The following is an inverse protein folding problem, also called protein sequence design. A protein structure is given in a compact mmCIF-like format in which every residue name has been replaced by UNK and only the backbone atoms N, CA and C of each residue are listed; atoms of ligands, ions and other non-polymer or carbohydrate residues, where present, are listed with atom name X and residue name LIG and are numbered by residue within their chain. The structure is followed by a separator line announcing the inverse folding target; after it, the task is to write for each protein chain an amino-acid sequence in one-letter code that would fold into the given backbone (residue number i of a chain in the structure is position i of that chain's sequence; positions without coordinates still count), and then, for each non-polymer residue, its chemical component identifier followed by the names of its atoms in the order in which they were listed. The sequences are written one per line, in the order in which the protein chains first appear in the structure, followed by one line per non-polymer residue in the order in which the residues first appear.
data_IF_593450793601
#
_entry.id   IF_593450793601
#
_cell.length_a   1.000
_cell.length_b   1.000
_cell.length_c   1.000
_cell.angle_alpha   90.00
_cell.angle_beta   90.00
_cell.angle_gamma   90.00
#
_symmetry.space_group_name_H-M   'P 1'
#
loop_
_entity.id
_entity.type
_entity.pdbx_description
1 polymer ?
#
# COMPACT_ATOMS: atom_id res chain seq x y z
N UNK A 1 -19.36 -15.44 -2.57
CA UNK A 1 -18.76 -15.42 -1.07
C UNK A 1 -17.62 -14.84 -1.13
N UNK A 2 -17.97 -13.60 -0.25
CA UNK A 2 -16.74 -12.74 0.16
C UNK A 2 -15.43 -12.95 0.72
N UNK A 3 -14.38 -12.89 0.17
CA UNK A 3 -13.12 -13.37 0.94
C UNK A 3 -12.53 -13.00 2.25
N UNK A 4 -12.88 -11.16 2.31
CA UNK A 4 -12.63 -10.89 3.92
C UNK A 4 -13.71 -9.64 4.12
N UNK A 5 -14.00 -9.64 5.05
CA UNK A 5 -14.97 -9.04 5.56
C UNK A 5 -14.75 -8.55 6.91
N UNK A 6 -14.49 -6.70 6.76
CA UNK A 6 -14.51 -5.71 8.29
C UNK A 6 -15.71 -5.02 8.30
N UNK A 7 -16.49 -5.06 9.26
CA UNK A 7 -17.12 -3.94 9.72
C UNK A 7 -16.81 -3.59 11.06
N UNK A 8 -17.12 -2.00 10.84
CA UNK A 8 -16.37 -1.00 11.75
C UNK A 8 -15.67 -1.11 13.12
N UNK A 9 -14.48 -1.66 12.23
CA UNK A 9 -13.36 -2.22 12.94
C UNK A 9 -12.85 -0.76 13.64
N UNK A 10 -12.81 -1.19 15.08
CA UNK A 10 -11.97 -0.13 15.89
C UNK A 10 -10.86 -0.97 16.71
N UNK A 11 -9.55 0.01 16.76
CA UNK A 11 -8.95 -0.68 17.90
C UNK A 11 -7.93 0.92 18.48
N UNK A 12 -8.39 0.79 19.58
CA UNK A 12 -7.44 1.74 21.13
C UNK A 12 -6.38 0.99 21.60
N UNK A 13 -5.58 1.73 21.81
CA UNK A 13 -4.38 1.29 22.52
C UNK A 13 -4.47 2.10 24.22
N UNK A 14 -4.10 1.53 25.02
CA UNK A 14 -3.95 2.38 26.40
C UNK A 14 -2.50 2.46 26.36
N UNK A 15 -1.95 3.35 26.36
CA UNK A 15 -0.76 3.65 26.85
C UNK A 15 -0.84 4.40 27.98
N UNK A 16 0.65 4.73 28.69
CA UNK A 16 1.45 5.68 29.56
C UNK A 16 2.14 6.52 29.19
N UNK A 17 2.13 7.44 29.67
CA UNK A 17 3.34 8.31 28.83
C UNK A 17 3.31 9.66 30.15
N UNK A 18 4.55 9.45 30.52
CA UNK A 18 5.72 10.62 31.57
C UNK A 18 6.56 9.33 32.07
N UNK A 19 7.49 10.06 32.62
CA UNK A 19 8.60 9.33 33.06
C UNK A 19 8.28 9.07 34.93
N UNK A 20 7.77 10.18 35.01
CA UNK A 20 6.97 10.35 36.71
C UNK A 20 6.14 10.25 36.89
N UNK A 21 4.85 11.03 35.96
CA UNK A 21 4.03 10.70 36.44
C UNK A 21 3.49 10.01 35.00
N UNK A 22 2.68 8.86 35.30
CA UNK A 22 2.55 8.10 34.22
C UNK A 22 1.03 8.26 34.35
N UNK A 23 0.35 9.75 32.89
CA UNK A 23 -1.08 9.97 32.52
C UNK A 23 -1.23 8.76 31.50
N UNK A 24 -2.19 8.46 31.66
CA UNK A 24 -2.84 7.80 31.01
C UNK A 24 -3.45 8.50 29.74
N UNK A 25 -3.23 7.65 28.21
CA UNK A 25 -3.47 8.08 27.04
C UNK A 25 -3.74 7.20 25.99
N UNK A 26 -5.08 7.25 25.79
CA UNK A 26 -5.71 6.23 24.75
C UNK A 26 -5.87 6.87 23.47
N UNK A 27 -4.74 5.71 22.68
CA UNK A 27 -4.62 6.24 21.40
C UNK A 27 -5.98 4.98 20.41
N UNK A 28 -6.58 5.74 19.63
CA UNK A 28 -7.47 5.29 18.86
C UNK A 28 -6.97 5.14 16.80
N UNK A 29 -6.23 3.61 17.23
CA UNK A 29 -5.01 3.62 15.66
C UNK A 29 -6.47 3.32 14.71
N UNK A 30 -7.29 2.40 14.79
CA UNK A 30 -8.10 2.24 13.95
C UNK A 30 -9.79 2.80 13.75
N UNK A 31 -10.72 3.19 13.72
CA UNK A 31 -11.88 3.75 14.29
C UNK A 31 -12.79 4.10 12.79
N UNK A 32 -13.25 3.03 13.19
CA UNK A 32 -14.65 1.85 12.43
C UNK A 32 -13.86 1.71 10.71
N UNK A 33 -13.42 1.05 10.59
CA UNK A 33 -12.67 0.87 9.08
C UNK A 33 -13.80 -0.45 8.98
N UNK A 34 -14.37 -0.08 7.49
CA UNK A 34 -15.66 -1.00 7.06
C UNK A 34 -15.02 -1.06 5.75
N UNK A 35 -14.64 -2.90 4.85
CA UNK A 35 -14.61 -2.98 3.62
C UNK A 35 -15.02 -4.14 3.21
N UNK A 36 -14.52 -4.69 2.51
CA UNK A 36 -14.68 -6.23 1.50
C UNK A 36 -13.54 -6.63 0.54
N UNK A 37 -13.49 -7.68 0.71
CA UNK A 37 -12.62 -7.88 -0.38
C UNK A 37 -13.07 -9.45 -1.13
N UNK A 38 -13.42 -9.10 -2.94
CA UNK A 38 -13.93 -10.59 -3.04
C UNK A 38 -12.53 -11.70 -3.43
N UNK A 39 -13.21 -13.01 -3.74
CA UNK A 39 -12.32 -14.02 -3.91
C UNK A 39 -11.42 -13.48 -5.00
N UNK A 40 -9.84 -13.90 -5.36
CA UNK A 40 -9.25 -13.18 -6.78
C UNK A 40 -8.92 -12.01 -6.70
N UNK A 41 -9.19 -11.04 -5.63
CA UNK A 41 -9.08 -9.90 -5.29
C UNK A 41 -7.69 -9.42 -5.33
N UNK A 42 -7.36 -8.41 -6.00
CA UNK A 42 -5.48 -7.70 -5.09
C UNK A 42 -6.36 -6.32 -4.56
N UNK A 43 -6.58 -6.26 -3.13
CA UNK A 43 -7.14 -4.96 -2.72
C UNK A 43 -5.66 -4.59 -1.90
N UNK A 44 -5.65 -2.96 -1.91
CA UNK A 44 -4.82 -2.03 -1.73
C UNK A 44 -5.47 -1.20 -0.29
N UNK A 45 -4.53 -1.34 0.88
CA UNK A 45 -4.98 -0.47 1.55
C UNK A 45 -3.77 0.58 1.88
N UNK A 46 -4.04 1.67 1.12
CA UNK A 46 -3.68 2.72 0.98
C UNK A 46 -3.10 3.98 1.82
N UNK A 47 -2.17 4.42 2.76
CA UNK A 47 -2.06 5.68 3.62
C UNK A 47 -0.81 5.44 4.12
N UNK A 48 -0.99 7.03 4.63
CA UNK A 48 0.80 6.98 5.63
C UNK A 48 0.78 6.14 6.68
N UNK A 49 2.14 6.64 7.38
CA UNK A 49 2.74 5.66 8.18
C UNK A 49 1.58 6.02 9.48
N UNK A 50 1.10 5.47 10.21
CA UNK A 50 0.49 5.17 11.86
C UNK A 50 -0.81 5.57 11.29
N UNK A 51 -1.26 5.59 9.77
CA UNK A 51 -2.56 5.71 9.58
C UNK A 51 -3.37 4.34 9.91
N UNK A 52 -3.00 3.47 10.57
CA UNK A 52 -3.59 2.06 10.56
C UNK A 52 -3.74 1.09 10.36
N UNK A 53 -3.17 1.11 9.00
CA UNK A 53 -2.81 -0.29 7.92
C UNK A 53 -2.87 -1.49 8.66
N UNK A 54 -1.37 -1.60 9.10
CA UNK A 54 -0.39 -2.57 10.24
C UNK A 54 -1.54 -2.87 11.15
N UNK A 55 -1.84 -2.27 11.70
CA UNK A 55 -3.33 -2.38 12.97
C UNK A 55 -3.91 -3.56 12.33
N UNK A 56 -4.79 -2.59 11.19
CA UNK A 56 -5.99 -3.58 10.59
C UNK A 56 -5.83 -4.88 10.43
N UNK A 57 -4.71 -5.20 9.50
CA UNK A 57 -4.12 -6.76 8.83
C UNK A 57 -3.89 -7.01 10.31
N UNK A 58 -3.13 -7.13 11.68
CA UNK A 58 -3.07 -7.48 12.40
C UNK A 58 -4.53 -8.09 12.93
N UNK A 59 -5.61 -7.61 12.76
CA UNK A 59 -6.83 -7.51 13.52
C UNK A 59 -7.32 -8.92 12.30
N UNK A 60 -6.86 -8.54 10.87
CA UNK A 60 -7.68 -9.65 10.29
C UNK A 60 -7.25 -11.06 10.29
N UNK A 61 -5.69 -10.98 10.28
CA UNK A 61 -5.08 -12.57 10.76
C UNK A 61 -4.65 -12.79 12.05
N UNK A 62 -5.23 -12.34 13.00
CA UNK A 62 -5.94 -12.99 14.41
C UNK A 62 -4.97 -12.42 15.39
N UNK A 63 -3.58 -11.65 15.11
CA UNK A 63 -2.80 -11.21 15.73
C UNK A 63 -3.44 -9.99 16.91
N UNK A 64 -3.84 -9.76 16.80
CA UNK A 64 -4.77 -8.63 17.17
C UNK A 64 -6.15 -8.51 17.47
N UNK A 65 -6.38 -8.22 19.10
CA UNK A 65 -8.26 -8.32 19.22
C UNK A 65 -8.72 -6.75 19.06
N UNK A 66 -9.59 -6.71 17.79
CA UNK A 66 -10.54 -5.36 17.90
C UNK A 66 -10.69 -4.92 19.06
N UNK A 67 -11.07 -3.64 19.36
CA UNK A 67 -11.84 -3.16 20.47
C UNK A 67 -13.03 -3.17 20.42
N UNK A 68 -13.29 -3.25 19.19
CA UNK A 68 -15.46 -3.30 18.67
C UNK A 68 -15.44 -3.66 17.08
N UNK A 69 -16.18 -3.68 16.89
CA UNK A 69 -16.79 -4.31 15.43
C UNK A 69 -16.56 -5.22 15.61
N UNK A 70 -16.45 -5.95 14.22
CA UNK A 70 -16.22 -7.51 13.58
C UNK A 70 -15.38 -7.36 12.30
N UNK A 71 -14.32 -8.64 11.95
CA UNK A 71 -14.37 -8.86 10.81
C UNK A 71 -14.44 -10.53 9.97
N UNK A 72 -14.18 -11.09 9.08
CA UNK A 72 -14.71 -12.54 8.68
C UNK A 72 -13.09 -12.86 7.80
N UNK A 73 -12.73 -13.48 7.89
CA UNK A 73 -12.23 -14.31 6.60
C UNK A 73 -12.90 -15.29 6.11
N UNK A 74 -12.84 -15.90 4.90
CA UNK A 74 -13.20 -16.87 4.34
C UNK A 74 -14.63 -17.84 5.29
N UNK A 75 -15.49 -16.35 6.01
CA UNK A 75 -16.90 -16.66 6.49
C UNK A 75 -16.08 -17.06 8.31
N UNK A 76 -15.16 -17.50 8.05
CA UNK A 76 -14.75 -17.56 9.68
C UNK A 76 -14.16 -16.09 10.36
N UNK A 77 -14.78 -16.29 11.69
CA UNK A 77 -14.59 -14.70 12.20
C UNK A 77 -13.38 -15.05 13.45
N UNK A 78 -12.73 -13.57 12.82
CA UNK A 78 -11.24 -13.57 13.15
C UNK A 78 -10.85 -13.42 15.05
N UNK A 79 -11.92 -13.87 15.23
CA UNK A 79 -12.19 -13.95 17.01
C UNK A 79 -12.30 -14.96 17.48
N UNK A 80 -13.32 -15.93 17.25
CA UNK A 80 -13.93 -17.21 17.83
C UNK A 80 -13.38 -18.06 17.13
N UNK A 81 -12.84 -17.89 15.35
CA UNK A 81 -11.89 -19.08 15.07
C UNK A 81 -10.76 -19.13 14.37
N UNK A 82 -9.97 -18.65 15.19
CA UNK A 82 -8.60 -18.41 15.03
C UNK A 82 -8.08 -19.33 14.33
N UNK A 83 -7.87 -20.70 14.42
CA UNK A 83 -7.42 -21.59 14.29
C UNK A 83 -8.11 -21.92 12.86
N UNK A 84 -9.37 -21.76 11.73
CA UNK A 84 -9.89 -22.25 10.83
C UNK A 84 -9.14 -20.56 10.01
N UNK A 85 -9.23 -19.72 10.51
CA UNK A 85 -8.60 -18.67 9.98
C UNK A 85 -6.87 -18.52 9.44
N UNK A 86 -6.45 -18.83 10.82
CA UNK A 86 -4.54 -18.59 10.27
C UNK A 86 -4.33 -20.33 9.64
N UNK A 87 -5.16 -20.88 9.20
CA UNK A 87 -5.17 -22.30 8.17
C UNK A 87 -5.12 -21.93 6.79
N UNK A 88 -6.17 -20.80 6.64
CA UNK A 88 -6.16 -20.11 5.34
C UNK A 88 -5.59 -19.41 4.58
N UNK A 89 -4.68 -18.40 5.55
CA UNK A 89 -4.11 -17.00 5.60
C UNK A 89 -2.30 -16.77 5.18
N UNK A 90 -2.03 -16.88 4.24
CA UNK A 90 -0.44 -16.45 4.37
C UNK A 90 -0.27 -15.02 5.29
N UNK A 91 0.64 -14.70 5.44
CA UNK A 91 1.17 -13.64 6.19
C UNK A 91 2.60 -13.01 5.94
N UNK A 92 3.11 -12.15 5.30
CA UNK A 92 4.33 -11.50 4.45
C UNK A 92 4.32 -10.25 5.35
N UNK A 93 5.66 -10.06 6.65
CA UNK A 93 6.21 -8.61 7.25
C UNK A 93 7.04 -7.81 5.98
N UNK A 94 6.21 -6.68 5.86
CA UNK A 94 7.55 -5.97 5.59
C UNK A 94 9.17 -5.95 6.48
N UNK A 95 10.28 -5.94 5.97
CA UNK A 95 11.37 -5.98 6.13
C UNK A 95 12.06 -7.26 7.01
N UNK A 96 13.45 -7.39 7.02
CA UNK A 96 14.18 -8.87 7.40
C UNK A 96 13.74 -9.67 8.23
N UNK A 97 12.84 -9.77 9.12
CA UNK A 97 12.32 -10.57 10.51
C UNK A 97 11.63 -11.59 10.07
N UNK A 98 12.30 -13.00 10.38
CA UNK A 98 11.32 -13.94 10.41
C UNK A 98 11.79 -15.33 9.59
N UNK A 99 13.35 -14.81 8.90
CA UNK A 99 13.92 -16.21 8.22
C UNK A 99 15.71 -16.40 9.48
N UNK A 100 15.73 -17.43 9.03
CA UNK A 100 16.97 -17.09 9.69
C UNK A 100 18.45 -17.31 8.87
N UNK A 101 19.23 -16.82 9.43
CA UNK A 101 19.92 -16.00 8.02
C UNK A 101 21.16 -17.02 7.89
N UNK A 102 21.46 -17.86 8.74
CA UNK A 102 22.75 -18.98 8.36
C UNK A 102 21.96 -20.36 8.13
N UNK A 103 21.11 -20.22 7.52
CA UNK A 103 20.15 -21.55 6.39
C UNK A 103 20.15 -20.84 5.50
N UNK A 104 20.09 -22.04 4.24
CA UNK A 104 20.13 -21.31 2.98
C UNK A 104 18.32 -21.56 2.75
N UNK A 105 17.92 -20.45 1.52
CA UNK A 105 16.74 -20.37 1.06
C UNK A 105 16.34 -22.09 1.50
N UNK A 106 16.33 -22.74 0.85
CA UNK A 106 15.80 -24.30 0.48
C UNK A 106 16.00 -24.69 2.50
N UNK A 107 16.69 -24.42 3.26
CA UNK A 107 16.27 -24.94 4.45
C UNK A 107 15.31 -24.36 5.22
N UNK A 108 15.57 -22.81 5.08
CA UNK A 108 14.35 -22.29 5.62
C UNK A 108 12.96 -22.50 4.85
N UNK A 109 12.94 -22.90 4.04
CA UNK A 109 11.58 -23.08 3.28
C UNK A 109 11.08 -24.93 3.69
N UNK A 110 12.07 -25.73 4.48
CA UNK A 110 12.03 -26.86 4.32
C UNK A 110 11.43 -27.22 6.03
N UNK A 111 12.28 -26.07 6.89
CA UNK A 111 12.03 -25.78 8.55
C UNK A 111 10.50 -25.19 8.30
N UNK A 112 9.89 -24.18 7.67
CA UNK A 112 8.74 -23.85 7.88
C UNK A 112 7.46 -24.87 7.35
N UNK A 113 8.20 -25.44 6.46
CA UNK A 113 7.20 -26.68 5.54
C UNK A 113 6.31 -27.66 6.90
N UNK A 114 7.39 -28.09 7.56
CA UNK A 114 7.44 -28.90 8.71
C UNK A 114 6.46 -28.40 9.88
N UNK A 115 6.82 -26.59 10.01
CA UNK A 115 6.46 -25.96 11.18
C UNK A 115 4.39 -26.05 10.86
N UNK A 116 4.30 -25.90 9.52
CA UNK A 116 2.98 -25.45 8.55
C UNK A 116 2.48 -26.83 8.83
N UNK A 117 2.81 -27.89 8.87
CA UNK A 117 2.42 -28.98 8.90
C UNK A 117 1.69 -29.72 7.14
N UNK A 118 2.65 -29.28 6.23
CA UNK A 118 2.93 -29.33 4.97
C UNK A 118 3.14 -30.99 4.82
N UNK A 119 2.78 -31.82 4.88
CA UNK A 119 3.05 -33.62 4.42
C UNK A 119 4.54 -33.72 3.57
N UNK A 120 5.13 -34.12 4.23
CA UNK A 120 6.65 -34.89 3.68
C UNK A 120 6.63 -35.14 2.21
N UNK A 121 6.13 -35.85 1.99
CA UNK A 121 5.85 -36.29 0.46
C UNK A 121 5.60 -35.22 -0.64
N UNK A 122 5.10 -34.14 0.14
CA UNK A 122 4.40 -32.92 -0.85
C UNK A 122 5.59 -31.70 -1.15
N UNK A 123 6.38 -31.81 0.28
CA UNK A 123 7.44 -30.67 0.35
C UNK A 123 8.40 -30.19 -0.44
N UNK A 124 9.10 -31.58 -1.01
CA UNK A 124 10.10 -31.17 -2.35
C UNK A 124 9.37 -30.77 -3.36
N UNK A 125 8.16 -30.93 -3.99
CA UNK A 125 7.64 -30.77 -4.92
C UNK A 125 7.25 -29.12 -4.81
N UNK A 126 6.58 -29.18 -3.67
CA UNK A 126 5.97 -27.37 -3.26
C UNK A 126 6.78 -26.18 -3.10
N UNK A 127 8.28 -26.87 -2.17
CA UNK A 127 8.72 -25.97 -2.32
C UNK A 127 9.71 -25.34 -3.59
N UNK A 128 9.37 -26.60 -4.61
CA UNK A 128 10.56 -26.29 -5.66
C UNK A 128 9.88 -25.26 -7.30
N UNK A 129 7.93 -25.90 -6.80
CA UNK A 129 7.47 -24.43 -7.18
C UNK A 129 7.41 -23.26 -7.22
N UNK A 130 7.25 -23.35 -5.42
CA UNK A 130 7.02 -21.70 -4.95
C UNK A 130 8.87 -21.18 -4.79
N UNK A 131 9.65 -21.64 -5.54
CA UNK A 131 11.07 -20.88 -5.74
C UNK A 131 10.80 -20.57 -7.05
N UNK A 132 10.32 -21.09 -8.23
CA UNK A 132 9.57 -20.61 -9.43
C UNK A 132 9.08 -19.34 -9.37
N UNK A 133 7.92 -20.01 -8.95
CA UNK A 133 6.91 -18.73 -8.63
C UNK A 133 7.71 -17.22 -8.30
N UNK A 134 8.70 -16.93 -7.03
CA UNK A 134 9.04 -16.14 -6.57
C UNK A 134 10.63 -15.87 -6.86
N UNK A 135 11.00 -16.47 -8.37
CA UNK A 135 12.13 -16.57 -8.78
C UNK A 135 13.48 -16.48 -8.21
N UNK A 136 13.44 -17.43 -7.17
CA UNK A 136 14.46 -17.97 -6.63
C UNK A 136 15.34 -19.00 -7.01
N UNK A 137 14.64 -19.55 -7.88
CA UNK A 137 15.31 -21.25 -8.89
C UNK A 137 16.96 -20.87 -9.04
N UNK A 138 17.65 -21.85 -8.82
CA UNK A 138 19.77 -21.81 -8.54
C UNK A 138 20.01 -20.77 -7.77
N UNK A 139 19.64 -20.19 -6.72
CA UNK A 139 19.64 -19.61 -5.38
C UNK A 139 19.40 -20.05 -4.15
N UNK A 140 18.75 -21.35 -4.13
CA UNK A 140 18.06 -21.91 -2.92
C UNK A 140 19.12 -22.32 -2.02
N UNK A 141 20.13 -23.01 -2.15
CA UNK A 141 21.25 -23.27 -1.38
C UNK A 141 22.48 -22.16 -1.11
N UNK A 142 21.70 -20.87 -1.37
CA UNK A 142 22.87 -19.79 -0.67
C UNK A 142 22.00 -19.47 0.95
N UNK A 143 22.95 -19.52 1.77
CA UNK A 143 22.46 -18.56 2.64
C UNK A 143 22.05 -17.72 3.00
N UNK A 144 20.48 -16.97 3.15
CA UNK A 144 19.87 -16.07 3.74
C UNK A 144 20.93 -14.69 3.81
N UNK A 145 21.59 -14.73 4.47
CA UNK A 145 22.57 -13.49 4.77
C UNK A 145 23.02 -13.07 3.39
N UNK A 146 23.59 -13.97 2.50
CA UNK A 146 23.91 -13.23 1.41
C UNK A 146 22.80 -13.04 0.62
N UNK A 147 21.64 -13.19 0.68
CA UNK A 147 20.47 -12.49 -0.09
C UNK A 147 20.40 -10.86 -0.08
N UNK A 148 20.15 -10.13 -0.82
CA UNK A 148 19.47 -8.99 -1.34
C UNK A 148 18.23 -8.67 -0.37
N UNK A 149 17.88 -7.74 -0.49
CA UNK A 149 16.34 -7.55 0.41
C UNK A 149 15.40 -7.87 -0.29
N UNK A 150 15.27 -7.49 -1.69
CA UNK A 150 14.25 -7.94 -2.52
C UNK A 150 14.56 -9.72 -2.59
N UNK A 151 15.32 -10.21 -2.60
CA UNK A 151 15.57 -11.67 -2.58
C UNK A 151 14.87 -12.32 -1.76
N UNK A 152 15.32 -11.63 0.07
CA UNK A 152 15.02 -12.25 1.54
C UNK A 152 13.13 -12.09 1.30
N UNK A 153 12.73 -10.66 0.43
CA UNK A 153 11.40 -10.45 1.09
C UNK A 153 10.76 -11.60 -0.29
N UNK A 154 11.02 -12.17 -1.06
CA UNK A 154 10.59 -13.22 -1.88
C UNK A 154 10.47 -14.43 -1.66
N UNK A 155 11.85 -14.74 -0.65
CA UNK A 155 11.67 -15.94 0.30
C UNK A 155 10.70 -16.14 1.53
N UNK A 156 10.17 -14.24 1.78
CA UNK A 156 9.30 -14.57 2.98
C UNK A 156 8.09 -14.91 2.03
N UNK A 157 7.65 -14.35 0.73
CA UNK A 157 6.41 -15.07 -0.13
C UNK A 157 6.10 -16.30 -0.25
N UNK A 158 7.51 -17.09 -0.30
CA UNK A 158 7.30 -18.47 -0.87
C UNK A 158 6.86 -19.10 0.59
N UNK A 159 7.67 -19.12 1.58
CA UNK A 159 7.27 -19.01 3.34
C UNK A 159 5.98 -19.20 3.95
N UNK A 160 5.25 -17.95 3.31
CA UNK A 160 3.64 -17.48 2.97
C UNK A 160 2.95 -18.21 2.54
N UNK A 161 3.24 -18.83 1.74
CA UNK A 161 2.54 -19.61 0.76
C UNK A 161 2.57 -21.33 0.38
N UNK A 162 3.58 -21.90 1.87
CA UNK A 162 3.97 -23.19 2.02
C UNK A 162 2.77 -23.76 1.67
N UNK A 163 1.59 -23.47 2.74
CA UNK A 163 0.19 -24.39 3.50
C UNK A 163 -0.44 -23.83 2.25
N UNK A 164 -0.38 -23.42 1.21
CA UNK A 164 -1.12 -23.31 0.02
C UNK A 164 -2.38 -21.94 0.35
N UNK A 165 -2.24 -21.17 1.19
CA UNK A 165 -3.54 -20.44 1.67
C UNK A 165 -4.41 -19.64 0.83
N UNK A 166 -5.12 -19.41 0.79
CA UNK A 166 -6.73 -18.76 0.01
C UNK A 166 -6.28 -17.40 -0.20
N UNK A 167 -5.76 -16.85 1.13
CA UNK A 167 -5.87 -14.95 1.24
C UNK A 167 -4.63 -15.07 1.71
N UNK A 168 -3.99 -13.74 1.09
CA UNK A 168 -2.40 -13.55 1.42
C UNK A 168 -2.48 -11.74 1.71
N UNK A 169 -2.21 -12.31 3.18
CA UNK A 169 -1.94 -10.53 3.85
C UNK A 169 -0.11 -10.36 3.25
N UNK A 170 -0.17 -8.61 2.67
CA UNK A 170 1.39 -8.55 2.14
C UNK A 170 1.26 -6.92 3.12
N UNK A 171 2.12 -6.84 4.31
CA UNK A 171 2.35 -5.62 4.89
C UNK A 171 3.64 -4.50 4.62
N UNK A 172 3.66 -3.94 3.82
CA UNK A 172 4.79 -3.16 3.02
C UNK A 172 5.70 -3.84 2.35
N UNK A 173 5.44 -4.96 1.95
CA UNK A 173 6.35 -6.13 1.04
C UNK A 173 7.60 -5.30 0.72
N UNK A 174 7.31 -4.01 -0.18
CA UNK A 174 8.69 -3.72 -1.07
C UNK A 174 9.31 -1.98 0.20
N UNK A 175 8.99 -2.31 1.07
CA UNK A 175 9.71 -1.41 2.24
C UNK A 175 11.33 -1.40 1.97
N UNK A 176 12.31 -0.24 1.59
CA UNK A 176 13.21 -0.36 1.90
C UNK A 176 14.01 -1.48 0.78
N UNK A 177 13.44 -2.17 -0.16
CA UNK A 177 14.04 -2.70 -1.48
C UNK A 177 14.57 -1.19 -2.60
N UNK A 178 15.56 -1.96 -3.23
CA UNK A 178 15.71 -0.94 -4.20
C UNK A 178 14.80 -1.11 -5.60
N UNK A 179 14.79 -0.68 -6.43
CA UNK A 179 13.96 -0.99 -7.80
C UNK A 179 13.94 -1.55 -8.39
N UNK A 180 15.13 -2.67 -8.67
CA UNK A 180 15.12 -3.42 -9.59
C UNK A 180 13.93 -4.68 -8.66
N UNK A 181 14.89 -4.74 -7.12
CA UNK A 181 14.11 -6.10 -6.72
C UNK A 181 12.24 -5.52 -6.64
N UNK A 182 12.27 -4.55 -6.35
CA UNK A 182 10.97 -3.80 -6.09
C UNK A 182 10.03 -4.35 -7.66
N UNK A 183 10.43 -4.25 -8.85
CA UNK A 183 9.79 -4.80 -9.94
C UNK A 183 9.52 -6.15 -9.82
N UNK A 184 10.55 -7.00 -9.75
CA UNK A 184 10.31 -8.26 -9.23
C UNK A 184 9.63 -8.53 -8.51
N UNK A 185 9.35 -8.02 -7.35
CA UNK A 185 8.75 -8.39 -6.10
C UNK A 185 7.34 -7.72 -6.77
N UNK A 186 6.58 -6.71 -7.36
CA UNK A 186 5.40 -6.65 -7.85
C UNK A 186 5.15 -7.31 -8.84
N UNK A 187 6.09 -8.10 -10.17
CA UNK A 187 5.57 -9.19 -10.75
C UNK A 187 5.37 -10.23 -10.00
N UNK A 188 5.87 -10.84 -9.00
CA UNK A 188 5.44 -12.04 -7.99
C UNK A 188 4.19 -11.79 -7.34
N UNK A 189 4.01 -10.47 -6.88
CA UNK A 189 2.93 -10.38 -6.20
C UNK A 189 1.91 -10.32 -7.25
N UNK A 190 1.56 -10.14 -8.63
CA UNK A 190 0.73 -9.93 -9.76
C UNK A 190 0.59 -11.67 -10.12
N UNK A 191 1.46 -12.31 -10.26
CA UNK A 191 1.33 -13.70 -10.29
C UNK A 191 0.58 -14.29 -9.27
N UNK A 192 0.89 -14.01 -8.20
CA UNK A 192 0.01 -14.78 -6.96
C UNK A 192 -1.45 -14.46 -7.50
N UNK A 193 -2.00 -13.16 -8.01
CA UNK A 193 -3.47 -12.92 -8.17
C UNK A 193 -3.66 -13.68 -9.95
N UNK A 194 -2.89 -14.04 -11.18
CA UNK A 194 -3.07 -14.67 -11.79
C UNK A 194 -3.40 -16.52 -11.45
N UNK A 195 -2.77 -16.69 -10.43
CA UNK A 195 -3.28 -18.01 -9.88
C UNK A 195 -4.80 -17.94 -8.89
N UNK A 196 -5.25 -16.95 -8.94
CA UNK A 196 -6.77 -16.59 -8.32
C UNK A 196 -6.49 -17.02 -6.69
N UNK A 197 -5.37 -16.02 -6.09
CA UNK A 197 -5.02 -15.82 -4.54
C UNK A 197 -5.49 -14.46 -4.23
N UNK A 198 -6.62 -14.36 -3.29
CA UNK A 198 -7.06 -13.46 -3.20
C UNK A 198 -5.72 -12.17 -2.06
N UNK A 199 -5.50 -11.44 -2.37
CA UNK A 199 -4.57 -10.68 -1.79
C UNK A 199 -4.52 -9.58 -1.01
N UNK A 200 -4.64 -9.25 0.08
CA UNK A 200 -4.37 -7.66 0.40
C UNK A 200 -2.85 -7.37 0.77
N UNK A 201 -2.76 -6.22 -0.07
CA UNK A 201 -1.34 -5.44 0.13
C UNK A 201 -1.92 -4.07 0.67
N UNK A 202 -0.72 -3.82 1.67
CA UNK A 202 -0.60 -2.52 2.35
C UNK A 202 0.83 -1.49 1.66
N UNK A 203 0.63 -0.54 1.80
CA UNK A 203 1.70 0.10 1.28
C UNK A 203 1.31 1.44 1.35
N UNK A 204 2.79 2.71 1.07
CA UNK A 204 2.30 4.12 0.77
C UNK A 204 3.10 4.53 -0.44
N UNK A 205 3.36 3.42 -0.78
CA UNK A 205 3.47 3.79 -2.49
C UNK A 205 2.49 3.86 -3.26
N UNK A 206 2.00 5.03 -4.11
CA UNK A 206 0.91 5.05 -4.62
C UNK A 206 0.91 4.77 -6.10
N UNK A 207 2.62 4.54 -6.64
CA UNK A 207 2.95 3.49 -7.99
C UNK A 207 2.52 2.76 -7.64
N UNK A 208 2.47 1.35 -6.87
CA UNK A 208 2.42 0.18 -6.16
C UNK A 208 0.85 -0.06 -6.49
N UNK A 209 0.26 0.49 -5.44
CA UNK A 209 -1.36 0.71 -5.43
C UNK A 209 -1.89 0.52 -7.28
N UNK A 210 -1.74 1.80 -7.98
CA UNK A 210 -1.83 1.80 -8.74
C UNK A 210 -1.74 0.53 -10.01
N UNK A 211 -0.42 0.08 -9.97
CA UNK A 211 0.19 -0.68 -10.47
C UNK A 211 -0.24 -2.42 -10.25
N UNK A 212 -0.76 -2.20 -9.23
CA UNK A 212 -1.19 -3.63 -8.87
C UNK A 212 -2.76 -3.93 -8.40
N UNK A 213 -2.74 -3.30 -7.45
CA UNK A 213 -4.58 -3.12 -7.02
C UNK A 213 -5.54 -3.38 -7.91
N UNK A 214 -6.69 -4.36 -7.61
CA UNK A 214 -7.79 -3.92 -8.56
C UNK A 214 -9.02 -3.04 -8.08
N UNK A 215 -8.80 -2.72 -6.25
CA UNK A 215 -9.12 -1.58 -5.84
C UNK A 215 -8.37 -1.31 -4.68
N UNK A 216 -8.84 -0.11 -4.09
CA UNK A 216 -7.53 0.63 -3.00
C UNK A 216 -8.53 1.43 -2.32
N UNK A 217 -8.69 1.02 -1.05
CA UNK A 217 -8.88 1.69 0.16
C UNK A 217 -8.01 2.90 0.48
N UNK A 218 -8.62 4.02 0.62
CA UNK A 218 -7.55 5.18 1.27
C UNK A 218 -7.57 5.23 2.58
N UNK A 219 -6.65 5.29 3.50
CA UNK A 219 -7.09 5.44 4.94
C UNK A 219 -6.00 6.12 5.49
N UNK A 220 -6.86 7.12 6.35
CA UNK A 220 -6.47 8.45 7.48
C UNK A 220 -6.82 8.02 8.52
N UNK A 221 -6.05 8.37 9.36
CA UNK A 221 -6.31 8.56 10.94
C UNK A 221 -7.09 7.47 11.37
N UNK A 222 -6.97 6.26 10.92
CA UNK A 222 -7.51 5.09 11.42
C UNK A 222 -9.02 5.41 11.00
N UNK A 223 -9.20 5.79 9.81
CA UNK A 223 -10.69 5.51 8.97
C UNK A 223 -10.92 5.44 7.78
N UNK A 224 -11.20 5.12 6.51
CA UNK A 224 -11.69 4.90 5.30
C UNK A 224 -11.66 6.28 4.76
N UNK A 225 -11.10 6.99 3.91
CA UNK A 225 -11.54 8.49 3.73
C UNK A 225 -11.99 7.97 1.40
N UNK A 226 -11.35 7.28 1.38
CA UNK A 226 -11.59 6.72 -0.08
C UNK A 226 -11.91 5.40 -0.99
N UNK A 227 -12.40 4.77 -1.02
CA UNK A 227 -12.53 3.45 -2.17
C UNK A 227 -12.98 3.35 -3.41
N UNK A 228 -12.16 2.61 -4.20
CA UNK A 228 -12.26 2.36 -5.50
C UNK A 228 -11.23 1.64 -6.09
N UNK A 229 -11.22 1.60 -7.57
CA UNK A 229 -10.69 1.05 -8.46
C UNK A 229 -9.38 2.26 -8.77
N UNK A 230 -8.42 2.03 -9.12
CA UNK A 230 -7.39 3.20 -9.21
C UNK A 230 -7.74 4.24 -10.47
N UNK A 231 -8.43 3.51 -11.30
CA UNK A 231 -9.40 4.53 -12.46
C UNK A 231 -10.08 5.85 -11.92
N UNK A 232 -11.22 4.69 -11.14
CA UNK A 232 -12.32 5.98 -10.32
C UNK A 232 -11.60 6.75 -9.13
N UNK A 233 -10.79 6.92 -8.56
CA UNK A 233 -10.23 7.24 -7.12
C UNK A 233 -9.21 8.83 -7.74
N UNK A 234 -8.26 8.22 -9.50
CA UNK A 234 -8.04 9.33 -9.61
C UNK A 234 -8.66 10.15 -10.90
N UNK A 235 -10.38 9.20 -11.08
CA UNK A 235 -11.41 10.39 -11.84
C UNK A 235 -12.09 11.43 -10.81
N UNK A 236 -12.22 10.54 -9.48
CA UNK A 236 -12.88 11.63 -8.26
C UNK A 236 -12.45 12.82 -8.00
N UNK A 237 -11.17 12.92 -8.19
CA UNK A 237 -10.09 14.11 -8.00
C UNK A 237 -10.09 15.01 -8.67
N UNK A 238 -9.84 14.24 -9.86
CA UNK A 238 -9.59 15.19 -11.08
C UNK A 238 -10.13 14.76 -12.11
N UNK A 239 -11.27 15.21 -13.05
CA UNK A 239 -11.96 15.68 -13.59
C UNK A 239 -11.49 15.96 -15.12
N UNK A 240 -9.79 16.03 -14.94
CA UNK A 240 -9.50 17.13 -15.66
C UNK A 240 -7.93 16.70 -16.17
N UNK A 241 -6.88 17.24 -16.41
CA UNK A 241 -5.12 17.26 -16.54
C UNK A 241 -5.10 18.17 -15.27
N UNK A 242 -3.37 17.67 -15.05
CA UNK A 242 -2.38 18.30 -14.35
C UNK A 242 -1.55 19.02 -15.31
N UNK A 243 -1.56 19.98 -14.66
CA UNK A 243 -0.70 21.34 -15.96
C UNK A 243 0.83 20.97 -14.89
N UNK A 244 1.66 21.29 -15.62
CA UNK A 244 2.58 20.72 -14.74
C UNK A 244 4.42 21.80 -15.51
N UNK A 245 4.60 23.07 -14.80
CA UNK A 245 5.17 24.59 -15.22
C UNK A 245 6.70 24.41 -14.62
N UNK A 246 7.61 24.27 -15.09
CA UNK A 246 8.92 24.29 -14.66
C UNK A 246 9.01 25.91 -14.46
N UNK A 247 9.36 26.14 -12.81
CA UNK A 247 9.34 27.77 -12.47
C UNK A 247 10.82 27.86 -11.98
N UNK A 248 11.38 28.98 -12.09
CA UNK A 248 12.20 29.72 -11.33
C UNK A 248 11.54 30.29 -10.35
N UNK A 249 11.51 30.17 -9.16
CA UNK A 249 11.14 30.66 -8.02
C UNK A 249 9.88 31.90 -7.81
N UNK A 250 8.84 30.86 -8.33
CA UNK A 250 7.73 31.21 -8.14
C UNK A 250 6.62 31.77 -6.47
N UNK A 251 6.79 32.96 -6.40
CA UNK A 251 6.17 33.60 -5.25
C UNK A 251 5.13 32.68 -4.79
N UNK A 252 4.93 32.65 -3.31
CA UNK A 252 3.80 31.89 -3.02
C UNK A 252 2.43 32.88 -2.88
N UNK A 253 2.63 33.76 -2.59
CA UNK A 253 1.04 35.05 -3.43
C UNK A 253 0.71 34.21 -4.68
N UNK A 254 1.44 34.27 -5.51
CA UNK A 254 1.32 34.44 -7.36
C UNK A 254 0.53 32.82 -6.96
N UNK A 255 1.22 32.18 -6.52
CA UNK A 255 0.11 30.36 -6.63
C UNK A 255 -0.95 30.21 -5.65
N UNK A 256 -0.83 30.96 -4.72
CA UNK A 256 -2.57 31.34 -3.90
C UNK A 256 -3.32 32.21 -4.96
N UNK A 257 -3.26 33.24 -5.67
CA UNK A 257 -3.78 33.47 -6.54
C UNK A 257 -4.08 33.03 -7.96
N UNK A 258 -3.85 31.84 -8.27
CA UNK A 258 -4.13 30.49 -9.28
C UNK A 258 -5.69 30.08 -8.67
N UNK A 259 -6.04 30.22 -7.65
CA UNK A 259 -6.69 28.94 -7.07
C UNK A 259 -7.58 29.67 -6.08
N UNK A 260 -7.55 31.11 -6.13
CA UNK A 260 -8.30 32.27 -5.31
C UNK A 260 -9.94 32.25 -5.64
N UNK A 261 -10.80 33.38 -5.31
CA UNK A 261 -12.00 33.65 -5.96
C UNK A 261 -12.21 34.26 -7.34
N UNK A 262 -10.49 35.16 -7.68
CA UNK A 262 -10.27 35.55 -8.49
C UNK A 262 -9.24 35.31 -9.70
N UNK A 263 -9.26 33.58 -9.10
CA UNK A 263 -8.41 32.67 -10.10
C UNK A 263 -8.80 32.32 -11.08
N UNK A 264 -7.58 31.29 -12.16
CA UNK A 264 -7.97 30.89 -13.27
C UNK A 264 -9.18 30.18 -13.47
N UNK A 265 -10.06 30.65 -13.98
CA UNK A 265 -11.39 29.51 -14.25
C UNK A 265 -10.52 28.06 -14.74
N UNK A 266 -11.62 27.31 -14.13
CA UNK A 266 -11.07 25.39 -14.58
C UNK A 266 -9.67 25.42 -13.64
N UNK A 267 -8.97 26.12 -13.16
CA UNK A 267 -7.85 25.55 -12.19
C UNK A 267 -8.48 25.50 -10.66
N UNK A 268 -8.29 23.87 -10.09
CA UNK A 268 -8.88 23.63 -8.66
C UNK A 268 -8.04 23.74 -7.89
N UNK A 269 -6.69 22.92 -8.20
CA UNK A 269 -5.58 23.13 -6.90
C UNK A 269 -4.33 23.71 -7.67
N UNK A 270 -3.53 24.13 -6.71
CA UNK A 270 -2.33 24.32 -7.09
C UNK A 270 -1.03 24.08 -6.07
N UNK A 271 -0.37 23.02 -6.33
CA UNK A 271 0.91 22.89 -5.81
C UNK A 271 2.37 22.93 -5.92
N UNK A 272 2.84 23.40 -5.47
CA UNK A 272 4.63 23.96 -5.38
C UNK A 272 5.87 22.36 -4.98
N UNK A 273 6.07 21.84 -6.41
CA UNK A 273 7.58 21.40 -5.24
C UNK A 273 8.71 21.46 -5.91
N UNK A 274 9.66 21.15 -4.88
CA UNK A 274 11.11 21.98 -5.39
C UNK A 274 11.89 20.68 -5.59
N UNK A 275 12.62 21.22 -6.87
CA UNK A 275 13.17 20.15 -7.68
C UNK A 275 14.85 20.46 -7.78
N UNK A 276 15.37 20.21 -6.87
CA UNK A 276 17.10 21.27 -6.78
C UNK A 276 17.13 22.85 -6.90
N UNK A 277 17.15 23.26 -7.92
CA UNK A 277 16.76 24.43 -8.59
C UNK A 277 16.27 24.86 -9.15
N UNK A 278 14.96 24.23 -9.54
CA UNK A 278 13.82 24.18 -9.88
C UNK A 278 12.78 24.17 -9.23
N UNK A 279 11.59 24.79 -9.80
CA UNK A 279 10.01 24.70 -8.54
C UNK A 279 9.30 23.82 -10.19
N UNK A 280 8.26 23.08 -9.81
CA UNK A 280 7.79 22.27 -10.97
C UNK A 280 5.87 22.96 -9.96
N UNK A 281 5.25 23.86 -10.27
CA UNK A 281 3.60 23.98 -10.20
C UNK A 281 3.35 23.24 -10.61
N UNK A 282 2.87 22.32 -10.03
CA UNK A 282 1.79 21.23 -10.45
C UNK A 282 0.25 21.93 -10.25
N UNK A 283 -0.53 22.16 -11.36
CA UNK A 283 -2.06 22.74 -10.91
C UNK A 283 -3.06 21.70 -11.64
N UNK A 284 -3.84 20.83 -11.17
CA UNK A 284 -5.12 20.57 -11.56
C UNK A 284 -6.06 21.08 -12.03
N UNK A 285 -6.50 21.03 -13.46
CA UNK A 285 -7.59 22.37 -14.27
C UNK A 285 -8.53 20.86 -14.76
N UNK A 286 -9.91 21.54 -14.82
CA UNK A 286 -10.93 20.65 -15.62
C UNK A 286 -10.21 20.24 -17.17
N UNK A 287 -11.04 19.09 -17.61
CA UNK A 287 -10.87 18.52 -18.62
C UNK A 287 -10.73 19.38 -19.90
N UNK A 288 -11.90 20.73 -20.14
CA UNK A 288 -12.40 20.96 -21.09
C UNK A 288 -11.66 22.58 -21.05
N UNK A 289 -10.97 22.87 -20.19
CA UNK A 289 -10.58 24.37 -20.03
C UNK A 289 -9.01 23.85 -20.24
N UNK A 290 -9.36 25.44 -21.32
CA UNK A 290 -7.97 25.95 -22.08
C UNK A 290 -6.78 26.54 -21.15
N UNK A 291 -6.38 26.21 -19.93
CA UNK A 291 -6.06 27.16 -19.37
C UNK A 291 -4.72 27.97 -19.05
N UNK A 292 -4.09 26.97 -19.57
CA UNK A 292 -2.48 27.10 -20.34
C UNK A 292 -1.85 28.87 -20.37
N UNK A 293 -2.45 29.17 -21.37
CA UNK A 293 -2.14 31.02 -21.56
C UNK A 293 -2.65 31.39 -20.20
N UNK A 294 -3.88 31.50 -19.46
CA UNK A 294 -4.51 32.57 -18.96
C UNK A 294 -3.44 31.83 -17.09
N UNK A 295 -2.97 30.80 -17.06
CA UNK A 295 -1.82 30.48 -15.99
C UNK A 295 -0.33 31.53 -16.70
N UNK A 296 -0.18 30.82 -17.55
CA UNK A 296 1.48 31.82 -18.04
C UNK A 296 0.99 33.17 -17.89
N UNK A 297 0.02 34.00 -18.23
CA UNK A 297 -0.42 35.18 -18.23
C UNK A 297 -0.43 35.91 -16.83
N UNK A 298 -0.30 34.96 -15.45
CA UNK A 298 -1.20 35.11 -14.02
C UNK A 298 0.31 35.10 -13.46
N UNK A 299 1.61 34.37 -14.28
CA UNK A 299 2.88 33.95 -13.65
C UNK A 299 3.95 35.50 -13.97
N UNK A 300 3.13 36.69 -14.84
CA UNK A 300 4.05 37.44 -14.82
C UNK A 300 5.06 37.45 -15.45
N UNK A 301 6.38 37.78 -14.48
CA UNK A 301 7.72 38.42 -14.62
C UNK A 301 8.24 36.54 -14.18
N UNK A 302 7.45 35.35 -13.84
CA UNK A 302 8.03 34.62 -13.54
C UNK A 302 9.07 33.86 -14.65
N UNK A 303 10.50 33.30 -14.51
CA UNK A 303 10.57 32.56 -15.28
C UNK A 303 10.10 31.20 -15.50
N UNK A 304 9.49 31.10 -16.28
CA UNK A 304 8.92 29.84 -16.96
C UNK A 304 9.85 28.68 -17.90
N UNK A 305 10.08 27.72 -17.51
CA UNK A 305 10.56 26.83 -18.66
C UNK A 305 9.89 25.75 -19.27
N UNK A 306 9.72 24.50 -18.84
CA UNK A 306 9.07 23.50 -19.53
C UNK A 306 7.42 23.53 -19.25
N UNK A 307 6.64 23.60 -19.81
CA UNK A 307 5.18 23.42 -19.81
C UNK A 307 4.77 22.14 -20.42
N UNK A 308 4.10 21.41 -19.46
CA UNK A 308 3.63 20.13 -20.11
C UNK A 308 2.64 19.32 -19.28
N UNK A 309 1.63 18.69 -20.18
CA UNK A 309 0.58 18.30 -19.58
C UNK A 309 0.34 16.92 -19.34
N UNK A 310 -0.16 16.32 -18.01
CA UNK A 310 -0.25 14.93 -17.80
C UNK A 310 -1.57 14.30 -17.39
N UNK A 311 -1.97 12.86 -17.26
CA UNK A 311 -3.16 12.66 -16.79
C UNK A 311 -2.79 12.71 -15.13
N UNK A 312 -3.59 12.50 -14.44
CA UNK A 312 -4.02 12.99 -12.90
C UNK A 312 -3.22 10.92 -12.66
N UNK A 313 -2.28 11.19 -11.47
CA UNK A 313 -2.09 9.63 -10.99
C UNK A 313 -2.52 9.78 -9.68
N UNK A 314 -2.30 8.46 -9.60
CA UNK A 314 -2.98 8.16 -8.03
C UNK A 314 -2.10 8.97 -6.80
N UNK A 315 -0.99 9.73 -6.79
CA UNK A 315 -0.14 10.27 -6.35
C UNK A 315 -1.02 11.75 -6.14
N UNK A 316 -1.77 12.45 -7.08
CA UNK A 316 -2.57 13.71 -7.18
C UNK A 316 -4.07 13.48 -6.61
N UNK A 317 -4.69 12.29 -6.80
CA UNK A 317 -5.88 11.79 -6.02
C UNK A 317 -5.31 11.80 -4.86
N UNK A 318 -4.41 10.89 -4.11
CA UNK A 318 -4.20 10.54 -2.52
C UNK A 318 -3.88 12.34 -1.80
N UNK A 319 -3.20 13.00 -2.63
CA UNK A 319 -2.75 14.36 -2.21
C UNK A 319 -4.05 14.99 -1.59
N UNK A 320 -5.08 15.30 -3.05
CA UNK A 320 -5.95 15.85 -2.59
C UNK A 320 -7.30 15.23 -1.73
N UNK A 321 -7.28 13.78 -1.52
CA UNK A 321 -8.00 13.26 -1.14
C UNK A 321 -7.51 13.08 1.12
N UNK A 322 -6.34 13.91 0.76
CA UNK A 322 -5.50 13.57 2.33
C UNK A 322 -5.42 15.10 2.87
N UNK A 323 -5.46 16.35 2.18
CA UNK A 323 -5.31 17.18 2.40
C UNK A 323 -6.82 18.61 2.43
N UNK A 324 -7.56 17.82 1.80
CA UNK A 324 -8.95 18.41 1.98
C UNK A 324 -9.49 18.26 3.66
N UNK A 325 -10.02 19.03 4.06
CA UNK A 325 -10.36 19.00 5.60
C UNK A 325 -11.24 18.00 5.90
#
# INVERSE_FOLDING_TARGET
MTAVVARDLTRTFRTHEGRFKRTRRDVAAVRGVSFTIEPGELFGLLGPNGAGKTTTIKMLITLLLPSSGSASVLGHDVVTDLREVRRRIGYVFGGDRGLYDRLSGLDNLRYFSELYGVPPREQRQRIGQLLEVVGLTGREGERVEGYSRGMRQRLHIARGLLHDPDVIFLDEPSIGIDPVGARELRATIAGLREQGKTVLLTTHYMFEADELCDRIAVIRDGRIVAEGTPAQLKGAVASGRVLEIETYGVPQHVVTALTGPDGVAGVRSASVVERGHLQVLGLQCDAESEVTQQVLARLGDVRVGRVSAREPTLEDAYVALVTDP
#
